data_IF_520203392460
#
_entry.id   IF_520203392460
#
_cell.length_a   1.000
_cell.length_b   1.000
_cell.length_c   1.000
_cell.angle_alpha   90.00
_cell.angle_beta   90.00
_cell.angle_gamma   90.00
#
_symmetry.space_group_name_H-M   'P 1'
#
loop_
_entity.id
_entity.type
_entity.pdbx_description
1 polymer ?
#
# COMPACT_ATOMS: atom_id res chain seq x y z
N UNK A 1 74.75 83.90 -41.80
CA UNK A 1 73.79 82.22 -41.39
C UNK A 1 73.04 82.12 -42.79
N UNK A 2 73.21 81.29 -43.33
CA UNK A 2 72.13 80.55 -44.23
C UNK A 2 71.11 80.35 -43.74
N UNK A 3 70.41 81.15 -43.81
CA UNK A 3 68.29 80.97 -43.60
C UNK A 3 68.28 79.26 -43.47
N UNK A 4 68.25 78.63 -42.02
CA UNK A 4 67.65 77.34 -42.59
C UNK A 4 66.31 76.94 -42.87
N UNK A 5 65.19 77.24 -43.98
CA UNK A 5 64.11 76.92 -44.29
C UNK A 5 63.31 75.78 -44.32
N UNK A 6 62.56 75.39 -43.16
CA UNK A 6 61.61 74.20 -42.90
C UNK A 6 61.02 74.21 -44.17
N UNK A 7 60.71 72.68 -44.04
CA UNK A 7 59.50 72.74 -45.17
C UNK A 7 58.25 72.39 -44.73
N UNK A 8 57.06 72.90 -45.33
CA UNK A 8 55.76 72.87 -44.96
C UNK A 8 55.28 71.33 -44.06
N UNK A 9 55.81 70.33 -44.30
CA UNK A 9 55.66 68.91 -43.99
C UNK A 9 55.83 68.59 -43.36
N UNK A 10 57.65 69.45 -42.54
CA UNK A 10 57.97 69.46 -41.27
C UNK A 10 58.10 70.18 -40.62
N UNK A 11 57.12 71.00 -40.78
CA UNK A 11 56.45 71.77 -39.77
C UNK A 11 55.16 71.38 -39.59
N UNK A 12 54.02 70.87 -40.69
CA UNK A 12 52.74 69.69 -39.85
C UNK A 12 53.43 69.25 -38.90
N UNK A 13 54.72 67.97 -39.49
CA UNK A 13 54.50 66.93 -38.42
C UNK A 13 55.00 66.78 -37.41
N UNK A 14 56.17 68.75 -37.07
CA UNK A 14 56.13 69.01 -36.06
C UNK A 14 54.74 69.28 -35.06
N UNK A 15 53.93 69.92 -35.52
CA UNK A 15 52.47 70.42 -34.86
C UNK A 15 52.07 69.46 -34.22
N UNK A 16 51.64 67.99 -35.22
CA UNK A 16 50.95 66.87 -35.12
C UNK A 16 51.42 66.31 -33.92
N UNK A 17 52.99 66.11 -33.88
CA UNK A 17 53.55 65.35 -32.75
C UNK A 17 53.59 66.28 -31.25
N UNK A 18 53.49 67.33 -31.58
CA UNK A 18 53.18 68.21 -30.39
C UNK A 18 52.23 67.84 -30.00
N UNK A 19 50.58 68.20 -30.73
CA UNK A 19 49.74 67.65 -30.17
C UNK A 19 49.03 66.72 -30.03
N UNK A 20 49.51 64.93 -30.26
CA UNK A 20 49.53 64.34 -29.96
C UNK A 20 50.66 63.88 -28.46
N UNK A 21 51.42 64.09 -27.90
CA UNK A 21 52.04 63.80 -26.94
C UNK A 21 51.42 64.51 -25.85
N UNK A 22 50.75 66.02 -26.26
CA UNK A 22 49.62 66.22 -25.28
C UNK A 22 48.82 65.24 -24.49
N UNK A 23 48.91 65.26 -23.28
CA UNK A 23 48.30 64.03 -22.70
C UNK A 23 46.62 64.90 -22.44
N UNK A 24 46.90 66.05 -22.22
CA UNK A 24 45.31 66.61 -22.51
C UNK A 24 44.52 66.83 -23.52
N UNK A 25 45.35 66.64 -24.77
CA UNK A 25 44.60 66.28 -26.14
C UNK A 25 44.51 64.93 -26.53
N UNK A 26 44.20 63.94 -25.82
CA UNK A 26 44.19 62.52 -25.79
C UNK A 26 42.92 62.37 -25.72
N UNK A 27 42.14 62.32 -24.53
CA UNK A 27 40.98 62.23 -24.50
C UNK A 27 39.76 63.79 -23.99
N UNK A 28 39.72 64.05 -24.94
CA UNK A 28 38.78 65.20 -24.99
C UNK A 28 37.19 65.53 -24.87
N UNK A 29 37.06 65.53 -23.99
CA UNK A 29 34.97 65.87 -24.20
C UNK A 29 34.50 67.04 -24.74
N UNK A 30 33.90 66.81 -25.87
CA UNK A 30 33.05 67.96 -26.21
C UNK A 30 31.58 68.35 -26.23
N UNK A 31 31.15 68.97 -26.36
CA UNK A 31 30.00 69.25 -26.28
C UNK A 31 29.36 70.21 -27.98
N UNK A 32 28.87 69.78 -28.47
CA UNK A 32 28.23 70.42 -29.74
C UNK A 32 27.20 69.93 -30.28
N UNK A 33 26.77 70.76 -31.55
CA UNK A 33 26.04 70.79 -32.28
C UNK A 33 26.93 69.73 -34.28
N UNK A 34 25.81 68.78 -34.46
CA UNK A 34 26.46 68.11 -35.50
C UNK A 34 25.78 69.02 -36.51
N UNK A 35 26.90 69.27 -37.60
CA UNK A 35 26.71 70.04 -39.18
C UNK A 35 27.22 69.15 -39.88
N UNK A 36 26.88 68.95 -41.20
CA UNK A 36 27.95 68.45 -42.62
C UNK A 36 27.87 66.83 -42.60
N UNK A 37 26.86 66.15 -41.70
CA UNK A 37 27.23 64.75 -41.43
C UNK A 37 27.08 63.76 -42.99
N UNK A 38 28.21 63.07 -42.80
CA UNK A 38 28.58 62.39 -43.86
C UNK A 38 28.67 60.64 -43.29
N UNK A 39 27.90 60.06 -43.29
CA UNK A 39 28.05 58.42 -43.65
C UNK A 39 28.84 58.05 -44.92
N UNK A 40 29.65 57.66 -44.67
CA UNK A 40 30.82 56.71 -46.14
C UNK A 40 30.41 55.03 -45.68
N UNK A 41 30.64 54.91 -46.82
CA UNK A 41 30.28 53.54 -47.06
C UNK A 41 30.83 52.10 -46.63
N UNK A 42 31.89 52.56 -46.12
CA UNK A 42 33.03 51.81 -45.52
C UNK A 42 32.30 51.82 -43.48
N UNK A 43 31.43 52.53 -43.12
CA UNK A 43 31.22 52.78 -41.86
C UNK A 43 31.56 53.88 -40.98
N UNK A 44 32.22 54.41 -41.68
CA UNK A 44 32.68 55.87 -41.34
C UNK A 44 32.09 56.83 -41.21
N UNK A 45 32.34 57.98 -40.06
CA UNK A 45 31.23 59.00 -40.22
C UNK A 45 32.06 60.32 -40.05
N UNK A 46 32.16 61.49 -41.13
CA UNK A 46 32.54 62.47 -40.94
C UNK A 46 31.27 63.85 -40.71
N UNK A 47 31.85 64.52 -39.76
CA UNK A 47 30.81 65.69 -39.43
C UNK A 47 31.38 66.55 -38.70
N UNK A 48 31.30 67.78 -38.88
CA UNK A 48 31.36 69.08 -37.74
C UNK A 48 30.96 69.21 -36.80
N UNK A 49 31.77 69.20 -35.57
CA UNK A 49 31.02 69.57 -34.28
C UNK A 49 30.99 71.33 -34.07
N UNK A 50 30.13 72.18 -33.81
CA UNK A 50 30.10 73.38 -33.44
C UNK A 50 29.48 73.77 -32.50
N UNK A 51 30.15 74.73 -31.96
CA UNK A 51 29.32 75.50 -30.89
C UNK A 51 28.99 77.16 -31.06
N UNK A 52 28.32 78.02 -30.52
CA UNK A 52 28.54 79.52 -30.74
C UNK A 52 29.04 79.29 -31.44
N UNK A 53 30.94 79.69 -31.11
CA UNK A 53 31.97 80.44 -31.79
C UNK A 53 32.92 79.93 -32.18
N UNK A 54 32.50 78.77 -32.66
CA UNK A 54 33.36 77.59 -33.16
C UNK A 54 32.75 76.51 -33.57
N UNK A 55 34.00 75.99 -34.66
CA UNK A 55 33.59 74.38 -35.33
C UNK A 55 34.68 73.82 -34.96
N UNK A 56 35.08 72.61 -35.36
CA UNK A 56 35.93 71.47 -35.24
C UNK A 56 35.58 70.32 -36.36
N UNK A 57 36.53 69.86 -37.40
CA UNK A 57 36.08 68.82 -37.86
C UNK A 57 36.02 67.85 -36.83
N UNK A 58 35.29 66.30 -37.31
CA UNK A 58 35.10 64.80 -36.17
C UNK A 58 35.02 64.10 -37.13
N UNK A 59 35.59 62.77 -36.69
CA UNK A 59 35.83 61.56 -37.68
C UNK A 59 35.28 60.66 -36.62
N UNK A 60 34.61 60.24 -37.01
CA UNK A 60 34.40 58.57 -36.30
C UNK A 60 34.31 57.35 -37.22
N UNK A 61 35.62 56.54 -36.70
CA UNK A 61 36.29 55.32 -37.53
C UNK A 61 35.04 54.26 -37.29
N UNK A 62 34.93 53.45 -38.22
CA UNK A 62 33.33 52.30 -38.37
C UNK A 62 33.88 51.02 -37.08
N UNK A 63 35.13 51.07 -36.44
CA UNK A 63 35.08 50.29 -35.54
C UNK A 63 34.48 51.19 -34.10
N UNK A 64 34.60 51.89 -34.08
CA UNK A 64 33.89 52.67 -32.92
C UNK A 64 32.45 53.35 -33.31
N UNK A 65 32.24 53.52 -33.90
CA UNK A 65 30.35 53.39 -34.39
C UNK A 65 29.53 52.65 -34.58
N UNK A 66 30.38 50.78 -34.69
CA UNK A 66 29.09 50.04 -33.84
C UNK A 66 28.69 49.90 -32.71
N UNK A 67 29.53 50.81 -31.66
CA UNK A 67 29.03 50.99 -30.27
C UNK A 67 27.62 51.82 -30.16
N UNK A 68 27.66 52.70 -30.83
CA UNK A 68 26.19 53.65 -30.91
C UNK A 68 25.42 53.21 -31.61
N UNK A 69 24.41 53.61 -30.13
CA UNK A 69 22.73 53.13 -30.77
C UNK A 69 21.68 54.12 -31.17
N UNK A 70 22.57 55.17 -32.24
CA UNK A 70 21.80 56.14 -32.60
C UNK A 70 22.40 56.55 -33.72
N UNK A 71 21.33 56.66 -34.73
CA UNK A 71 22.47 57.79 -35.83
C UNK A 71 22.63 59.16 -36.01
N UNK A 72 23.71 60.06 -35.77
CA UNK A 72 23.37 61.17 -35.64
C UNK A 72 23.24 61.81 -36.92
N UNK A 73 22.71 63.13 -36.93
CA UNK A 73 22.18 63.48 -37.90
C UNK A 73 22.23 65.01 -37.60
N UNK A 74 22.21 65.67 -38.98
CA UNK A 74 22.91 67.47 -38.88
C UNK A 74 21.54 68.19 -37.69
N UNK A 75 21.87 69.11 -37.12
CA UNK A 75 21.30 70.38 -35.96
C UNK A 75 21.49 69.04 -34.60
N UNK A 76 21.87 67.49 -34.77
CA UNK A 76 21.74 66.95 -33.20
C UNK A 76 22.97 67.80 -32.41
N UNK A 77 22.36 67.95 -30.85
CA UNK A 77 23.41 68.22 -29.76
C UNK A 77 24.08 66.79 -29.31
N UNK A 78 25.50 66.66 -29.29
CA UNK A 78 25.91 65.35 -28.84
C UNK A 78 26.97 65.70 -28.24
N UNK A 79 27.41 65.14 -26.68
CA UNK A 79 28.39 64.64 -25.99
C UNK A 79 29.52 63.74 -26.69
N UNK A 80 30.37 64.73 -27.33
CA UNK A 80 31.48 63.40 -28.09
C UNK A 80 32.80 63.23 -27.00
N UNK A 81 33.43 62.41 -26.95
CA UNK A 81 34.77 61.87 -26.35
C UNK A 81 35.49 61.12 -27.74
N UNK A 82 36.93 61.84 -27.74
CA UNK A 82 37.74 61.89 -28.22
C UNK A 82 39.30 62.16 -28.41
N UNK A 83 40.09 62.06 -29.59
CA UNK A 83 41.21 62.25 -29.54
C UNK A 83 41.28 63.53 -30.62
N UNK A 84 42.02 64.79 -30.25
CA UNK A 84 42.58 65.68 -30.99
C UNK A 84 43.97 65.04 -31.70
N UNK A 85 43.56 65.33 -32.90
CA UNK A 85 45.25 65.46 -34.09
C UNK A 85 44.94 66.12 -35.19
N UNK A 86 46.00 66.34 -36.02
CA UNK A 86 46.32 67.26 -37.46
C UNK A 86 46.21 66.21 -38.01
N UNK A 87 45.61 66.36 -39.22
CA UNK A 87 45.29 65.87 -40.72
C UNK A 87 46.43 66.23 -41.25
N UNK A 88 47.86 65.37 -41.77
CA UNK A 88 48.80 65.78 -42.04
C UNK A 88 48.44 66.26 -43.71
N UNK A 89 47.65 66.01 -44.86
CA UNK A 89 47.83 66.17 -45.99
C UNK A 89 47.06 67.93 -46.16
N UNK A 90 46.00 68.05 -45.03
CA UNK A 90 45.85 69.72 -44.95
C UNK A 90 46.25 70.39 -44.07
N UNK A 91 46.96 70.05 -42.96
CA UNK A 91 47.18 70.45 -41.56
C UNK A 91 46.25 71.39 -41.01
N UNK A 92 44.95 70.36 -41.10
CA UNK A 92 43.71 71.10 -40.33
C UNK A 92 43.47 70.09 -39.24
N UNK A 93 43.50 70.56 -37.60
CA UNK A 93 43.08 69.52 -36.63
C UNK A 93 41.76 68.98 -36.64
N UNK A 94 41.38 68.56 -36.34
CA UNK A 94 40.14 67.36 -35.65
C UNK A 94 40.21 66.75 -34.73
N UNK A 95 38.74 66.31 -34.41
CA UNK A 95 38.63 65.42 -33.36
C UNK A 95 38.51 63.68 -33.81
N UNK A 96 38.77 63.03 -33.55
CA UNK A 96 38.63 61.53 -33.90
C UNK A 96 37.90 60.96 -32.54
N UNK A 97 36.38 61.10 -32.84
CA UNK A 97 36.00 60.55 -31.59
C UNK A 97 35.64 58.78 -31.87
N UNK A 98 36.00 58.31 -30.49
CA UNK A 98 36.06 57.48 -29.72
C UNK A 98 34.34 56.45 -29.18
N UNK A 99 34.08 58.14 -28.73
CA UNK A 99 32.60 57.90 -28.32
C UNK A 99 31.35 59.37 -28.46
N UNK A 100 29.92 58.63 -28.84
CA UNK A 100 29.06 59.69 -28.84
C UNK A 100 28.06 59.26 -28.33
N UNK A 101 27.29 60.43 -27.25
CA UNK A 101 26.30 60.20 -27.19
C UNK A 101 25.08 61.45 -27.37
N UNK A 102 23.39 61.80 -27.40
CA UNK A 102 22.89 62.85 -27.61
C UNK A 102 23.37 63.55 -26.08
N UNK A 103 23.25 65.03 -26.76
CA UNK A 103 23.27 65.94 -25.45
C UNK A 103 21.92 65.90 -24.72
N UNK A 104 21.21 65.21 -23.57
CA UNK A 104 19.68 65.25 -23.05
C UNK A 104 19.60 63.86 -22.52
N UNK A 105 20.15 62.50 -22.95
CA UNK A 105 19.83 61.63 -22.41
C UNK A 105 20.83 61.21 -21.05
N UNK A 106 21.61 61.80 -20.40
CA UNK A 106 21.86 61.91 -19.11
C UNK A 106 20.83 62.70 -18.19
N UNK A 107 19.84 63.42 -18.69
CA UNK A 107 18.86 63.79 -18.15
C UNK A 107 17.56 62.66 -17.85
N UNK A 108 17.49 62.08 -18.86
CA UNK A 108 16.59 61.46 -19.46
C UNK A 108 17.06 59.87 -18.13
N UNK A 109 18.61 59.48 -18.26
CA UNK A 109 18.60 58.22 -17.66
C UNK A 109 18.63 58.59 -15.96
N UNK A 110 18.99 59.94 -15.86
CA UNK A 110 18.81 60.29 -14.06
C UNK A 110 17.36 60.25 -13.72
N UNK A 111 16.12 60.92 -14.61
CA UNK A 111 14.95 60.49 -14.41
C UNK A 111 14.42 59.49 -14.35
N UNK A 112 14.90 58.53 -15.11
CA UNK A 112 14.69 57.11 -14.97
C UNK A 112 14.73 56.22 -13.83
N UNK A 113 16.21 56.66 -13.16
CA UNK A 113 16.40 55.75 -11.99
C UNK A 113 15.71 56.23 -11.08
N UNK A 114 15.59 57.85 -10.65
CA UNK A 114 14.80 58.80 -9.76
C UNK A 114 13.37 58.17 -9.85
N UNK A 115 12.69 57.69 -11.17
CA UNK A 115 11.24 57.22 -10.69
C UNK A 115 11.34 55.73 -9.86
N UNK A 116 12.27 54.84 -11.00
CA UNK A 116 12.04 53.88 -10.72
C UNK A 116 12.65 53.20 -9.28
N UNK A 117 13.30 53.75 -8.31
CA UNK A 117 13.61 54.17 -6.77
C UNK A 117 12.27 54.10 -6.29
N UNK A 118 11.17 55.66 -6.60
CA UNK A 118 10.46 55.67 -6.14
C UNK A 118 9.42 54.58 -6.05
N UNK A 119 9.02 54.21 -7.05
CA UNK A 119 8.32 53.60 -6.97
C UNK A 119 8.06 51.82 -7.03
N UNK A 120 9.71 51.45 -6.62
CA UNK A 120 9.80 50.49 -5.85
C UNK A 120 9.78 50.03 -4.94
N UNK A 121 9.91 51.69 -4.19
CA UNK A 121 9.68 51.91 -2.86
C UNK A 121 8.46 52.08 -2.15
N UNK A 122 7.24 52.66 -2.85
CA UNK A 122 5.98 52.38 -2.85
C UNK A 122 5.21 51.05 -3.49
N UNK A 123 6.28 50.14 -3.98
CA UNK A 123 5.94 48.10 -3.63
C UNK A 123 5.24 48.03 -5.46
N UNK A 124 5.60 49.03 -6.46
CA UNK A 124 4.46 48.43 -7.29
C UNK A 124 5.28 47.71 -8.39
N UNK A 125 6.36 47.40 -7.80
CA UNK A 125 7.42 45.93 -8.89
C UNK A 125 7.02 44.83 -7.82
N UNK A 126 6.37 44.85 -6.62
CA UNK A 126 6.43 43.73 -5.68
C UNK A 126 5.56 42.66 -6.43
N UNK A 127 5.98 41.68 -6.54
CA UNK A 127 5.55 40.06 -7.06
C UNK A 127 4.18 39.73 -6.28
N UNK A 128 3.51 40.67 -4.92
CA UNK A 128 2.45 40.11 -4.55
C UNK A 128 1.56 40.60 -5.26
N UNK A 129 1.70 41.72 -6.13
CA UNK A 129 0.57 42.44 -7.04
C UNK A 129 0.42 42.01 -8.23
N UNK A 130 1.58 40.73 -8.93
CA UNK A 130 1.64 40.77 -10.27
C UNK A 130 0.33 39.69 -10.23
N UNK A 131 -0.42 39.75 -11.39
CA UNK A 131 -1.61 38.49 -11.67
C UNK A 131 -0.79 37.32 -12.51
N UNK A 132 -1.35 36.22 -12.47
CA UNK A 132 -0.73 35.33 -13.22
C UNK A 132 -1.44 35.19 -14.33
N UNK A 133 -0.60 34.85 -15.82
CA UNK A 133 -1.22 34.92 -16.93
C UNK A 133 -1.58 33.99 -17.25
N UNK A 134 -3.27 33.79 -17.72
CA UNK A 134 -4.12 32.78 -17.85
C UNK A 134 -3.27 31.38 -18.62
N UNK A 135 -3.85 30.84 -18.46
CA UNK A 135 -3.35 29.63 -19.44
C UNK A 135 -3.55 29.06 -20.82
N UNK A 136 -5.21 29.42 -21.28
CA UNK A 136 -6.22 29.30 -22.15
C UNK A 136 -6.46 30.69 -22.33
N UNK A 137 -6.17 31.88 -22.93
CA UNK A 137 -6.61 32.96 -22.89
C UNK A 137 -7.52 32.68 -24.08
N UNK A 138 -8.75 33.11 -24.17
CA UNK A 138 -9.71 33.23 -25.46
C UNK A 138 -9.70 34.70 -25.89
N UNK A 139 -9.65 35.63 -25.46
CA UNK A 139 -9.30 37.26 -25.93
C UNK A 139 -8.10 37.59 -25.19
N UNK A 140 -7.49 38.55 -26.33
CA UNK A 140 -5.84 38.43 -26.70
C UNK A 140 -6.26 40.32 -26.62
N UNK A 141 -5.90 41.29 -25.63
CA UNK A 141 -6.06 42.67 -25.67
C UNK A 141 -4.62 42.89 -26.36
N UNK A 142 -4.16 43.57 -27.66
CA UNK A 142 -3.01 44.18 -28.11
C UNK A 142 -2.99 45.55 -28.38
N UNK A 143 -1.99 46.43 -27.15
CA UNK A 143 -1.59 47.59 -27.33
C UNK A 143 -0.88 48.11 -28.06
N UNK A 144 -0.66 48.65 -28.70
CA UNK A 144 0.82 49.07 -30.03
C UNK A 144 0.45 49.91 -30.93
N UNK A 145 1.31 50.04 -31.67
CA UNK A 145 1.26 51.28 -32.83
C UNK A 145 0.81 50.41 -33.83
N UNK A 146 -0.70 51.07 -34.78
CA UNK A 146 -1.28 50.86 -35.56
C UNK A 146 -0.18 50.16 -36.98
N UNK A 147 0.57 50.85 -37.07
CA UNK A 147 1.51 50.77 -38.37
C UNK A 147 2.85 50.18 -37.58
N UNK A 148 3.34 49.24 -38.03
CA UNK A 148 4.47 48.20 -37.44
C UNK A 148 5.11 47.45 -37.75
N UNK A 149 5.79 46.64 -37.90
CA UNK A 149 6.15 45.09 -37.18
C UNK A 149 5.61 44.26 -36.32
N UNK A 150 6.09 44.93 -35.11
CA UNK A 150 5.48 44.51 -33.60
C UNK A 150 3.84 44.13 -34.05
N UNK A 151 3.05 45.28 -34.33
CA UNK A 151 1.52 43.98 -34.11
C UNK A 151 1.59 42.88 -35.25
N UNK A 152 2.09 43.30 -36.68
CA UNK A 152 2.36 42.38 -37.42
C UNK A 152 2.77 40.84 -37.07
N UNK A 153 4.04 40.94 -36.46
CA UNK A 153 4.55 40.01 -35.40
C UNK A 153 3.64 39.08 -34.63
N UNK A 154 3.08 39.91 -33.84
CA UNK A 154 1.79 39.26 -32.59
C UNK A 154 0.63 38.81 -32.95
N UNK A 155 0.22 39.67 -34.12
CA UNK A 155 -1.10 38.57 -34.52
C UNK A 155 -0.46 37.66 -35.91
N UNK A 156 0.54 37.48 -36.41
CA UNK A 156 0.87 36.85 -37.27
C UNK A 156 1.36 35.45 -36.04
N UNK A 157 1.96 35.59 -34.93
CA UNK A 157 2.59 34.37 -33.97
C UNK A 157 1.58 33.90 -33.35
N UNK A 158 0.42 34.88 -33.02
CA UNK A 158 -1.14 34.49 -32.45
C UNK A 158 -1.75 33.70 -33.30
N UNK A 159 -2.24 33.88 -34.45
CA UNK A 159 -2.70 33.33 -35.42
C UNK A 159 -2.25 32.41 -35.64
N UNK A 160 -0.99 31.80 -35.61
CA UNK A 160 -0.39 30.46 -35.87
C UNK A 160 -0.09 29.64 -34.99
N UNK A 161 0.08 30.16 -33.45
CA UNK A 161 -0.26 29.21 -32.23
C UNK A 161 -1.12 29.29 -32.27
N UNK A 162 -2.22 30.02 -31.92
CA UNK A 162 -3.73 29.73 -31.15
C UNK A 162 -4.63 30.66 -32.26
N UNK A 163 -4.88 29.94 -33.02
CA UNK A 163 -5.45 30.51 -34.26
C UNK A 163 -7.24 30.53 -33.39
N UNK A 164 -7.34 29.84 -32.60
CA UNK A 164 -8.86 29.80 -31.75
C UNK A 164 -9.13 31.24 -30.93
N UNK A 165 -7.77 31.95 -31.30
CA UNK A 165 -7.91 32.87 -29.61
C UNK A 165 -8.42 34.26 -30.55
N UNK A 166 -9.22 35.13 -29.97
CA UNK A 166 -9.74 36.25 -30.55
C UNK A 166 -8.54 37.11 -30.59
N UNK A 167 -8.48 38.26 -31.13
CA UNK A 167 -7.41 38.88 -30.71
C UNK A 167 -7.63 40.38 -31.37
N UNK A 168 -7.74 41.49 -30.18
CA UNK A 168 -8.35 42.64 -30.21
C UNK A 168 -7.25 43.71 -30.13
N UNK A 169 -7.28 44.53 -31.47
CA UNK A 169 -6.17 45.60 -31.36
C UNK A 169 -6.41 46.93 -30.57
N UNK A 170 -5.90 47.67 -29.97
CA UNK A 170 -5.51 48.98 -29.50
C UNK A 170 -5.15 49.81 -30.00
N UNK A 171 -5.34 50.40 -31.08
CA UNK A 171 -4.16 51.15 -31.78
C UNK A 171 -3.74 52.39 -30.85
N UNK A 172 -2.61 52.73 -30.51
CA UNK A 172 -1.83 53.91 -29.41
C UNK A 172 -0.59 54.65 -30.12
N UNK A 173 -0.24 55.67 -29.49
CA UNK A 173 1.22 56.31 -29.89
C UNK A 173 2.00 55.73 -29.17
N UNK A 174 3.25 55.11 -29.41
CA UNK A 174 3.91 54.41 -28.94
C UNK A 174 5.47 55.17 -28.69
N UNK A 175 5.10 56.62 -29.05
CA UNK A 175 6.36 57.43 -29.29
C UNK A 175 5.74 58.46 -29.22
N UNK A 176 6.47 59.81 -28.99
CA UNK A 176 6.29 61.37 -28.36
C UNK A 176 5.21 61.80 -27.33
N UNK A 177 5.30 62.26 -27.50
CA UNK A 177 4.43 63.31 -25.92
C UNK A 177 3.04 63.04 -25.31
N UNK A 178 2.32 62.92 -26.74
CA UNK A 178 0.67 62.48 -26.38
C UNK A 178 1.38 60.59 -26.53
N UNK A 179 2.01 60.00 -25.85
CA UNK A 179 2.37 58.43 -26.33
C UNK A 179 1.76 57.80 -24.79
N UNK A 180 2.17 58.55 -24.11
CA UNK A 180 2.04 58.25 -22.49
C UNK A 180 0.32 57.97 -22.24
N UNK A 181 -0.39 59.19 -22.32
CA UNK A 181 -1.72 59.50 -22.42
C UNK A 181 -2.32 58.25 -23.07
N UNK A 182 -2.09 57.78 -24.49
CA UNK A 182 -2.77 57.26 -25.44
C UNK A 182 -2.52 56.06 -24.86
N UNK A 183 -1.90 55.48 -24.47
CA UNK A 183 -0.98 54.02 -23.71
C UNK A 183 -2.25 53.81 -22.71
N UNK A 184 -2.48 55.10 -21.73
CA UNK A 184 -3.21 54.91 -20.59
C UNK A 184 -4.85 54.96 -20.60
N UNK A 185 -5.52 55.39 -22.21
CA UNK A 185 -6.55 55.53 -22.53
C UNK A 185 -6.80 54.17 -22.70
N UNK A 186 -5.91 53.95 -23.45
CA UNK A 186 -6.43 51.86 -24.31
C UNK A 186 -6.31 50.83 -22.93
N UNK A 187 -5.37 51.03 -22.11
CA UNK A 187 -5.59 50.50 -20.87
C UNK A 187 -6.82 50.37 -20.19
N UNK A 188 -7.24 51.41 -20.00
CA UNK A 188 -8.42 51.95 -19.15
C UNK A 188 -9.67 51.29 -20.05
N UNK A 189 -9.75 51.74 -21.34
CA UNK A 189 -10.64 50.92 -22.39
C UNK A 189 -10.77 49.53 -22.73
N UNK A 190 -9.28 48.83 -22.26
CA UNK A 190 -9.44 47.17 -22.41
C UNK A 190 -10.43 47.17 -21.38
N UNK A 191 -10.00 47.79 -19.89
CA UNK A 191 -10.07 47.19 -18.42
C UNK A 191 -12.04 47.51 -18.80
N UNK A 192 -12.31 48.41 -19.37
CA UNK A 192 -14.08 49.10 -19.30
C UNK A 192 -14.62 47.04 -20.33
N UNK A 193 -13.59 46.46 -21.42
CA UNK A 193 -14.29 45.47 -21.96
C UNK A 193 -13.74 44.61 -21.34
N UNK A 194 -15.29 43.69 -20.51
CA UNK A 194 -15.13 42.63 -19.34
C UNK A 194 -14.74 41.34 -20.45
N UNK A 195 -14.37 41.31 -21.35
CA UNK A 195 -13.83 39.88 -22.44
C UNK A 195 -12.59 40.16 -22.58
N UNK A 196 -11.29 40.29 -22.01
CA UNK A 196 -10.08 40.41 -22.42
C UNK A 196 -9.58 39.65 -21.10
N UNK A 197 -8.93 38.74 -21.52
CA UNK A 197 -8.11 37.91 -20.28
C UNK A 197 -6.59 38.02 -20.00
N UNK A 198 -5.99 38.68 -21.20
CA UNK A 198 -4.80 39.28 -21.16
C UNK A 198 -4.74 40.42 -21.96
N UNK A 199 -3.60 41.43 -21.70
CA UNK A 199 -3.18 42.37 -22.44
C UNK A 199 -1.74 42.13 -23.15
N UNK A 200 -1.44 42.66 -24.34
CA UNK A 200 0.09 42.93 -24.40
C UNK A 200 -0.04 44.30 -25.19
N UNK A 201 1.32 44.72 -23.96
CA UNK A 201 1.29 46.34 -24.10
C UNK A 201 3.05 46.30 -24.63
N UNK A 202 3.42 47.07 -25.68
CA UNK A 202 4.47 46.64 -26.31
C UNK A 202 4.61 47.51 -27.55
N UNK A 203 5.95 47.70 -27.97
CA UNK A 203 6.06 48.02 -29.42
C UNK A 203 7.47 47.53 -29.82
N UNK A 204 7.83 47.82 -30.89
CA UNK A 204 9.27 47.34 -31.61
C UNK A 204 10.62 47.67 -30.83
N UNK A 205 11.62 48.01 -31.46
CA UNK A 205 12.99 48.59 -30.47
C UNK A 205 13.17 49.71 -30.83
N UNK A 206 13.80 50.97 -30.29
CA UNK A 206 13.82 52.02 -30.20
C UNK A 206 15.03 52.54 -29.53
N UNK A 207 15.15 53.89 -29.50
CA UNK A 207 16.19 54.48 -28.19
C UNK A 207 15.57 54.66 -27.32
N UNK A 208 16.36 55.51 -25.98
CA UNK A 208 15.60 55.63 -24.75
C UNK A 208 14.50 56.63 -24.82
N UNK A 209 15.04 57.88 -25.54
CA UNK A 209 13.99 58.83 -26.27
C UNK A 209 12.60 58.27 -26.35
N UNK A 210 12.73 57.51 -27.37
CA UNK A 210 11.45 57.27 -28.24
C UNK A 210 10.63 56.23 -27.12
N UNK A 211 11.01 55.77 -26.59
CA UNK A 211 10.80 54.56 -25.91
C UNK A 211 10.22 55.11 -24.42
N UNK A 212 10.23 56.51 -24.08
CA UNK A 212 10.21 57.04 -22.88
C UNK A 212 8.61 57.16 -22.26
N UNK A 213 7.63 57.06 -22.95
CA UNK A 213 6.44 57.30 -22.84
C UNK A 213 6.12 55.60 -21.62
N UNK A 214 7.05 54.52 -22.15
CA UNK A 214 6.66 53.79 -21.01
C UNK A 214 7.34 53.63 -19.73
N UNK A 215 8.30 54.59 -19.73
CA UNK A 215 9.00 55.00 -18.53
C UNK A 215 8.06 56.39 -18.04
N UNK A 216 6.92 56.36 -18.27
CA UNK A 216 6.15 57.77 -17.86
C UNK A 216 5.41 57.17 -16.65
N UNK A 217 5.19 58.02 -15.46
CA UNK A 217 4.55 57.48 -14.12
C UNK A 217 2.89 57.10 -14.27
N UNK A 218 2.13 57.66 -14.96
CA UNK A 218 1.11 57.78 -15.63
C UNK A 218 0.64 56.22 -15.90
N UNK A 219 1.81 56.01 -17.04
CA UNK A 219 1.63 54.58 -17.75
C UNK A 219 1.83 53.18 -16.63
N UNK A 220 2.65 53.54 -15.91
CA UNK A 220 3.34 52.42 -14.43
C UNK A 220 1.79 52.58 -13.49
N UNK A 221 1.25 53.45 -13.69
CA UNK A 221 0.41 53.46 -12.43
C UNK A 221 -1.21 52.73 -12.79
N UNK A 222 -0.96 52.88 -14.28
CA UNK A 222 -2.11 52.37 -15.10
C UNK A 222 -1.71 51.02 -15.63
N UNK A 223 -1.18 50.61 -15.63
CA UNK A 223 -0.21 49.11 -15.89
C UNK A 223 -0.95 48.52 -14.46
N UNK A 224 -0.33 48.73 -13.38
CA UNK A 224 -0.45 48.48 -11.93
C UNK A 224 -2.13 48.25 -11.54
N UNK A 225 -2.91 49.22 -11.79
CA UNK A 225 -4.37 49.55 -11.93
C UNK A 225 -5.11 48.48 -12.51
N UNK A 226 -4.62 47.99 -13.39
CA UNK A 226 -5.17 47.25 -14.97
C UNK A 226 -5.55 45.78 -13.54
N UNK A 227 -7.02 45.37 -14.02
CA UNK A 227 -7.48 44.43 -13.70
C UNK A 227 -7.61 43.31 -14.66
N UNK A 228 -6.59 43.49 -15.50
CA UNK A 228 -6.55 42.27 -16.73
C UNK A 228 -5.04 41.82 -16.79
N UNK A 229 -4.30 41.34 -16.72
CA UNK A 229 -3.09 41.01 -16.91
C UNK A 229 -2.19 41.14 -18.07
N UNK A 230 -1.51 42.14 -17.73
CA UNK A 230 -0.21 42.65 -18.71
C UNK A 230 1.10 42.06 -18.71
N UNK A 231 0.86 42.08 -20.49
CA UNK A 231 2.27 41.56 -20.95
C UNK A 231 2.94 42.61 -21.29
N UNK A 232 4.16 43.24 -20.70
CA UNK A 232 5.45 44.68 -21.48
C UNK A 232 6.08 43.49 -21.98
N UNK A 233 6.09 44.32 -23.62
CA UNK A 233 6.59 43.87 -24.52
C UNK A 233 7.53 45.47 -25.33
N UNK A 234 8.57 45.94 -23.93
CA UNK A 234 9.16 47.07 -24.47
C UNK A 234 10.53 46.84 -24.72
N UNK A 235 11.00 47.19 -25.85
CA UNK A 235 12.28 47.38 -25.87
C UNK A 235 13.27 45.74 -25.93
N UNK A 236 14.50 45.51 -25.70
CA UNK A 236 15.39 44.19 -25.49
C UNK A 236 15.78 44.20 -24.66
N UNK A 237 16.34 42.89 -24.44
CA UNK A 237 17.06 42.54 -22.82
C UNK A 237 17.61 43.52 -21.95
N UNK A 238 18.64 44.25 -22.75
CA UNK A 238 19.59 45.19 -22.34
C UNK A 238 18.82 46.52 -21.73
N UNK A 239 17.53 47.14 -22.31
CA UNK A 239 16.95 48.51 -22.05
C UNK A 239 15.38 47.92 -21.23
N UNK A 240 15.74 48.02 -20.23
CA UNK A 240 14.55 47.85 -19.57
C UNK A 240 13.58 49.32 -18.95
N UNK A 241 12.30 49.14 -19.22
CA UNK A 241 11.68 50.17 -18.98
C UNK A 241 10.97 49.66 -17.58
N UNK A 242 10.15 50.87 -17.03
CA UNK A 242 9.43 50.91 -16.13
C UNK A 242 8.46 50.25 -15.95
N UNK A 243 7.54 50.19 -17.11
CA UNK A 243 6.25 49.37 -17.45
C UNK A 243 7.21 47.92 -17.48
N UNK A 244 8.24 47.34 -17.72
CA UNK A 244 8.41 45.77 -17.67
C UNK A 244 8.57 45.79 -15.88
N UNK A 245 8.79 46.40 -15.25
CA UNK A 245 8.98 46.03 -13.95
C UNK A 245 7.38 46.12 -13.34
N UNK A 246 6.80 46.86 -13.69
CA UNK A 246 5.34 46.73 -12.98
C UNK A 246 4.38 45.79 -13.34
N UNK A 247 4.63 45.44 -15.17
CA UNK A 247 3.73 44.36 -15.31
C UNK A 247 3.85 43.21 -15.15
N UNK A 248 2.87 42.43 -15.29
CA UNK A 248 2.27 40.85 -14.73
C UNK A 248 3.67 40.12 -15.15
N UNK A 249 3.70 40.25 -16.57
CA UNK A 249 4.93 39.46 -17.31
C UNK A 249 5.86 40.28 -18.43
N UNK A 250 6.79 39.98 -18.15
CA UNK A 250 8.09 40.72 -18.98
C UNK A 250 8.32 39.96 -20.76
N UNK A 251 7.95 40.31 -21.26
CA UNK A 251 8.37 39.53 -22.67
C UNK A 251 9.56 40.24 -23.19
N UNK A 252 11.22 39.71 -23.83
CA UNK A 252 12.16 40.63 -24.16
C UNK A 252 11.73 41.14 -25.80
N UNK A 253 10.62 40.73 -26.34
CA UNK A 253 9.82 40.99 -27.95
C UNK A 253 8.82 41.23 -28.31
N UNK A 254 8.08 41.72 -28.92
CA UNK A 254 6.38 41.87 -29.12
C UNK A 254 6.08 39.71 -29.37
N UNK A 255 7.05 39.47 -30.64
CA UNK A 255 6.95 37.84 -30.91
C UNK A 255 6.85 37.08 -29.28
N UNK A 256 7.71 37.46 -28.38
CA UNK A 256 8.09 36.55 -27.04
C UNK A 256 6.31 37.13 -26.48
N UNK A 257 6.12 38.00 -26.32
CA UNK A 257 4.87 38.28 -25.75
C UNK A 257 3.91 37.77 -26.97
N UNK A 258 3.71 37.53 -27.90
CA UNK A 258 2.84 36.58 -28.26
C UNK A 258 3.46 35.01 -27.72
N UNK A 259 3.90 34.66 -27.99
CA UNK A 259 4.12 33.35 -27.52
C UNK A 259 3.96 33.01 -26.14
N UNK A 260 4.34 33.62 -25.02
CA UNK A 260 3.82 34.51 -23.64
C UNK A 260 2.18 34.07 -23.30
N UNK A 261 1.65 35.00 -24.22
CA UNK A 261 0.08 34.80 -24.45
C UNK A 261 -0.91 33.79 -24.51
N UNK A 262 -0.65 33.18 -25.11
CA UNK A 262 -1.39 32.12 -25.96
C UNK A 262 -0.53 30.62 -25.99
N UNK A 263 -1.37 29.37 -26.01
CA UNK A 263 -0.90 28.03 -25.86
C UNK A 263 -0.35 27.62 -27.28
N UNK A 264 0.59 26.64 -27.45
CA UNK A 264 0.66 26.33 -28.96
C UNK A 264 -0.85 25.22 -28.97
N UNK A 265 -1.59 25.61 -30.08
CA UNK A 265 -2.71 24.80 -30.44
C UNK A 265 -1.92 23.41 -30.62
N UNK A 266 -1.12 22.92 -31.29
CA UNK A 266 -0.80 21.55 -31.96
C UNK A 266 -0.14 20.82 -30.39
N UNK A 267 0.58 21.45 -29.43
CA UNK A 267 0.71 20.59 -28.71
C UNK A 267 -0.61 20.27 -27.87
N UNK A 268 -1.37 21.22 -27.49
CA UNK A 268 -2.96 20.83 -27.45
C UNK A 268 -3.99 19.97 -27.97
N UNK A 269 -3.60 19.90 -29.60
CA UNK A 269 -3.95 18.32 -30.00
C UNK A 269 -3.30 17.34 -29.85
N UNK A 270 -2.13 17.52 -29.75
CA UNK A 270 -1.67 16.15 -28.99
C UNK A 270 -1.53 15.99 -27.85
N UNK A 271 -1.66 16.66 -26.69
CA UNK A 271 -2.22 16.47 -25.10
C UNK A 271 -4.00 15.88 -25.32
N UNK A 272 -4.58 16.20 -26.35
CA UNK A 272 -6.38 16.11 -26.14
C UNK A 272 -5.99 14.36 -26.78
N UNK A 273 -5.36 14.04 -28.25
CA UNK A 273 -4.90 13.02 -28.61
C UNK A 273 -4.74 11.76 -27.84
N UNK A 274 -3.24 11.90 -26.68
CA UNK A 274 -2.90 11.24 -26.14
C UNK A 274 -3.74 10.84 -24.65
N UNK A 275 -4.86 11.63 -24.22
CA UNK A 275 -5.64 11.24 -23.69
C UNK A 275 -6.98 10.36 -23.99
N UNK A 276 -7.30 10.80 -25.30
CA UNK A 276 -8.43 9.97 -26.06
C UNK A 276 -7.51 8.87 -26.19
N UNK A 277 -6.38 8.28 -26.53
CA UNK A 277 -5.65 7.08 -26.50
C UNK A 277 -6.31 6.40 -25.43
N UNK A 278 -5.54 6.23 -24.29
CA UNK A 278 -5.50 6.52 -22.70
C UNK A 278 -6.50 5.94 -22.01
N UNK A 279 -7.77 6.96 -22.29
CA UNK A 279 -9.51 7.01 -22.51
C UNK A 279 -10.14 4.99 -22.86
N UNK A 280 -9.59 5.52 -24.33
CA UNK A 280 -10.13 3.82 -25.14
C UNK A 280 -9.42 3.04 -24.56
N UNK A 281 -7.96 3.09 -23.80
CA UNK A 281 -7.25 1.84 -23.36
C UNK A 281 -7.83 1.50 -22.23
N UNK A 282 -8.10 2.33 -21.45
CA UNK A 282 -8.48 1.99 -20.16
C UNK A 282 -9.97 1.58 -20.24
N UNK A 283 -10.81 1.87 -21.09
CA UNK A 283 -12.14 1.36 -21.20
C UNK A 283 -12.12 0.18 -22.18
N UNK A 284 -11.16 -0.21 -22.76
CA UNK A 284 -10.83 -1.83 -23.92
C UNK A 284 -10.66 -2.61 -22.44
N UNK A 285 -9.69 -2.06 -21.52
CA UNK A 285 -9.26 -2.98 -20.13
C UNK A 285 -10.91 -3.46 -19.21
N UNK A 286 -11.48 -2.16 -19.13
CA UNK A 286 -12.23 -2.62 -18.49
C UNK A 286 -13.36 -3.48 -19.21
N UNK A 287 -13.75 -3.30 -20.08
CA UNK A 287 -14.71 -4.42 -20.56
C UNK A 287 -14.19 -5.67 -20.64
N UNK A 288 -12.39 -5.90 -21.30
CA UNK A 288 -12.23 -7.20 -21.34
C UNK A 288 -12.47 -7.74 -20.25
N UNK A 289 -11.71 -6.79 -19.18
CA UNK A 289 -12.07 -8.08 -17.08
C UNK A 289 -13.40 -8.11 -16.93
N UNK A 290 -14.46 -7.51 -17.30
CA UNK A 290 -15.90 -7.90 -17.32
C UNK A 290 -16.36 -9.18 -18.30
N UNK A 291 -15.90 -8.80 -19.22
CA UNK A 291 -16.05 -10.19 -20.23
C UNK A 291 -15.40 -11.72 -19.67
N UNK A 292 -14.16 -11.36 -19.20
CA UNK A 292 -13.68 -12.33 -18.61
C UNK A 292 -14.53 -13.00 -17.40
N UNK A 293 -14.45 -11.91 -16.48
CA UNK A 293 -15.56 -12.32 -14.99
C UNK A 293 -16.65 -12.88 -15.55
N UNK A 294 -17.40 -12.76 -16.57
CA UNK A 294 -18.99 -12.68 -17.03
C UNK A 294 -18.35 -14.55 -17.26
N UNK A 295 -17.58 -15.00 -18.26
CA UNK A 295 -17.14 -15.83 -18.84
C UNK A 295 -16.61 -17.04 -17.41
N UNK A 296 -15.76 -16.75 -16.85
CA UNK A 296 -15.86 -17.28 -15.30
C UNK A 296 -16.74 -17.34 -14.66
N UNK A 297 -17.67 -16.68 -14.21
CA UNK A 297 -18.72 -16.89 -13.70
C UNK A 297 -19.95 -17.69 -14.20
N UNK A 298 -19.99 -17.56 -15.48
CA UNK A 298 -20.71 -18.68 -16.59
C UNK A 298 -19.99 -20.01 -16.55
N UNK A 299 -18.85 -20.58 -16.58
CA UNK A 299 -18.15 -21.69 -16.09
C UNK A 299 -18.41 -22.24 -14.96
N UNK A 300 -18.69 -21.38 -13.45
CA UNK A 300 -18.33 -21.56 -12.02
C UNK A 300 -19.43 -22.91 -12.04
N UNK A 301 -18.83 -23.59 -11.24
CA UNK A 301 -19.52 -25.07 -10.71
C UNK A 301 -21.15 -25.27 -10.55
N UNK A 302 -21.37 -23.73 -9.83
CA UNK A 302 -22.73 -23.29 -9.65
C UNK A 302 -23.37 -23.68 -10.53
N UNK A 303 -22.68 -22.63 -11.53
CA UNK A 303 -24.09 -22.82 -12.78
C UNK A 303 -23.66 -23.51 -13.65
N UNK A 304 -22.84 -24.27 -14.31
CA UNK A 304 -22.71 -25.29 -14.72
C UNK A 304 -23.08 -26.93 -14.49
N UNK A 305 -22.80 -26.74 -13.15
CA UNK A 305 -23.45 -28.44 -11.90
C UNK A 305 -24.33 -27.99 -11.42
N UNK A 306 -25.29 -26.76 -11.34
CA UNK A 306 -26.29 -26.90 -10.19
C UNK A 306 -27.21 -28.32 -9.56
N UNK A 307 -27.49 -29.32 -10.32
CA UNK A 307 -27.92 -30.07 -9.96
C UNK A 307 -26.98 -30.91 -9.03
N UNK A 308 -25.38 -31.10 -9.22
CA UNK A 308 -24.84 -31.87 -8.67
C UNK A 308 -24.81 -31.43 -6.85
N UNK A 309 -24.84 -29.57 -7.01
CA UNK A 309 -24.86 -28.90 -5.52
C UNK A 309 -25.76 -29.53 -5.02
N UNK A 310 -26.98 -29.46 -5.22
CA UNK A 310 -28.25 -30.38 -4.52
C UNK A 310 -28.27 -31.49 -4.63
N UNK A 311 -27.85 -32.64 -5.52
CA UNK A 311 -27.61 -34.25 -5.05
C UNK A 311 -26.67 -34.39 -3.75
N UNK A 312 -25.74 -33.45 -3.60
CA UNK A 312 -24.60 -33.48 -2.45
C UNK A 312 -25.25 -33.04 -1.17
N UNK A 313 -26.46 -32.16 -1.25
CA UNK A 313 -27.04 -31.51 -0.09
C UNK A 313 -27.55 -33.01 -0.02
N UNK A 314 -28.79 -33.61 -0.60
CA UNK A 314 -29.65 -34.46 -0.57
C UNK A 314 -29.37 -35.75 -0.04
N UNK A 315 -28.16 -36.65 -0.57
CA UNK A 315 -26.74 -36.93 0.33
C UNK A 315 -26.46 -36.40 1.62
N UNK A 316 -26.46 -35.18 1.89
CA UNK A 316 -26.26 -35.14 3.35
C UNK A 316 -27.08 -34.79 4.06
N UNK A 317 -28.50 -35.09 3.63
CA UNK A 317 -29.56 -35.14 4.21
C UNK A 317 -29.99 -36.67 4.88
N UNK A 318 -29.77 -37.29 3.54
CA UNK A 318 -30.23 -38.65 3.79
C UNK A 318 -29.66 -39.41 4.97
N UNK A 319 -27.93 -38.88 4.56
CA UNK A 319 -26.94 -39.40 5.89
C UNK A 319 -27.02 -39.09 7.32
N UNK A 320 -27.72 -37.51 7.11
CA UNK A 320 -28.66 -37.36 8.69
C UNK A 320 -29.89 -38.01 9.41
N UNK A 321 -30.55 -38.39 8.17
CA UNK A 321 -31.64 -39.44 8.40
C UNK A 321 -31.47 -40.31 9.01
N UNK A 322 -30.47 -41.41 8.06
CA UNK A 322 -29.98 -42.27 8.35
C UNK A 322 -29.56 -42.31 10.12
N UNK A 323 -28.47 -41.68 10.51
CA UNK A 323 -27.94 -41.43 11.48
C UNK A 323 -28.99 -40.82 12.44
N UNK A 324 -30.05 -40.35 12.36
CA UNK A 324 -31.14 -40.24 13.18
C UNK A 324 -32.03 -41.37 13.37
N UNK A 325 -32.15 -42.09 12.75
CA UNK A 325 -33.04 -43.63 13.02
C UNK A 325 -31.78 -44.05 13.86
N UNK A 326 -30.82 -44.50 13.23
CA UNK A 326 -29.68 -45.32 14.42
C UNK A 326 -29.87 -45.24 15.73
N UNK A 327 -29.22 -43.76 15.71
CA UNK A 327 -29.40 -43.18 16.96
C UNK A 327 -30.91 -43.11 18.19
N UNK A 328 -32.15 -43.17 17.43
CA UNK A 328 -33.49 -43.46 17.98
C UNK A 328 -33.57 -44.67 18.28
N UNK A 329 -33.43 -45.71 17.39
CA UNK A 329 -32.95 -47.24 17.68
C UNK A 329 -32.40 -47.39 18.60
N UNK A 330 -30.84 -47.46 19.33
CA UNK A 330 -29.87 -47.62 20.13
C UNK A 330 -30.70 -46.98 21.34
N UNK A 331 -31.04 -45.62 21.15
CA UNK A 331 -32.06 -45.06 22.68
C UNK A 331 -33.35 -45.77 22.65
N UNK A 332 -34.28 -46.15 21.90
CA UNK A 332 -35.38 -47.12 22.43
C UNK A 332 -35.03 -48.46 22.90
N UNK A 333 -33.61 -49.30 22.26
CA UNK A 333 -32.90 -50.71 22.91
C UNK A 333 -32.36 -50.44 24.49
N UNK A 334 -32.11 -49.37 24.65
CA UNK A 334 -31.41 -48.46 26.11
C UNK A 334 -32.41 -48.71 26.66
N UNK A 335 -33.23 -47.79 26.43
CA UNK A 335 -34.57 -47.91 27.19
C UNK A 335 -35.40 -49.24 27.29
N UNK A 336 -36.01 -50.32 26.59
CA UNK A 336 -36.61 -51.28 26.54
C UNK A 336 -35.20 -51.98 27.79
N UNK A 337 -34.05 -52.41 27.54
CA UNK A 337 -33.20 -52.95 28.90
C UNK A 337 -32.85 -52.74 29.87
N UNK A 338 -32.88 -51.23 30.13
CA UNK A 338 -33.34 -50.25 31.45
C UNK A 338 -34.66 -50.84 32.02
N UNK A 339 -35.65 -51.29 31.78
CA UNK A 339 -37.04 -51.59 31.60
C UNK A 339 -37.06 -52.94 32.07
N UNK A 340 -36.52 -54.05 31.26
CA UNK A 340 -35.82 -55.49 31.43
C UNK A 340 -35.33 -55.76 32.51
N UNK A 341 -34.18 -55.08 33.29
CA UNK A 341 -33.43 -54.92 34.31
C UNK A 341 -34.14 -54.61 35.77
N UNK A 342 -34.95 -53.34 35.54
CA UNK A 342 -35.66 -53.38 36.61
C UNK A 342 -37.13 -54.04 37.07
N UNK A 343 -37.61 -54.60 35.71
CA UNK A 343 -38.84 -55.74 35.84
C UNK A 343 -38.02 -56.84 36.57
N UNK A 344 -36.99 -57.37 36.10
CA UNK A 344 -36.17 -58.56 36.82
C UNK A 344 -35.81 -58.35 38.52
N UNK A 345 -35.23 -57.08 38.72
CA UNK A 345 -35.40 -57.00 40.21
C UNK A 345 -36.73 -57.11 40.90
N UNK A 346 -37.61 -56.57 40.47
CA UNK A 346 -38.88 -56.74 40.91
C UNK A 346 -39.39 -57.88 41.29
N UNK A 347 -38.99 -58.97 39.93
CA UNK A 347 -39.11 -60.45 40.14
C UNK A 347 -38.83 -61.01 40.84
N UNK A 348 -37.59 -61.23 41.16
CA UNK A 348 -36.31 -62.20 41.88
C UNK A 348 -36.48 -61.70 43.48
N UNK A 349 -36.97 -60.43 43.65
CA UNK A 349 -37.00 -59.70 44.98
C UNK A 349 -38.41 -59.99 45.58
N UNK A 350 -39.56 -60.88 44.64
CA UNK A 350 -40.70 -60.93 45.10
C UNK A 350 -40.73 -62.67 46.37
N UNK A 351 -41.00 -62.00 47.36
CA UNK A 351 -41.16 -62.91 48.41
C UNK A 351 -41.73 -64.60 48.48
N UNK A 352 -42.77 -64.11 47.28
CA UNK A 352 -42.72 -65.63 46.70
C UNK A 352 -42.23 -66.95 46.48
N UNK A 353 -41.15 -65.91 45.51
CA UNK A 353 -40.10 -67.58 45.54
C UNK A 353 -38.88 -67.77 46.40
N UNK A 354 -38.70 -66.71 47.56
CA UNK A 354 -37.78 -67.12 48.75
C UNK A 354 -38.85 -68.18 49.60
N UNK A 355 -39.69 -68.00 49.68
CA UNK A 355 -40.90 -68.66 50.25
C UNK A 355 -41.13 -70.33 50.19
N UNK A 356 -40.89 -70.37 48.70
CA UNK A 356 -40.69 -71.62 47.85
C UNK A 356 -39.49 -72.40 48.30
N UNK A 357 -38.38 -71.59 47.72
CA UNK A 357 -37.00 -72.37 47.76
C UNK A 357 -36.57 -72.74 49.52
N UNK A 358 -36.99 -71.83 50.28
CA UNK A 358 -37.49 -72.37 51.77
C UNK A 358 -37.77 -73.39 52.58
N UNK A 359 -39.27 -73.38 51.84
CA UNK A 359 -39.73 -74.57 51.97
C UNK A 359 -38.92 -76.00 51.14
N UNK A 360 -38.77 -75.83 50.43
CA UNK A 360 -37.59 -77.12 49.50
C UNK A 360 -36.65 -77.91 50.49
N UNK A 361 -36.09 -76.62 51.17
CA UNK A 361 -35.08 -76.87 52.15
C UNK A 361 -35.40 -77.43 53.37
N UNK A 362 -36.26 -77.11 53.59
CA UNK A 362 -36.96 -77.94 55.09
C UNK A 362 -37.14 -79.18 54.90
N UNK A 363 -38.31 -79.60 53.29
CA UNK A 363 -38.16 -81.03 53.23
C UNK A 363 -36.94 -81.29 53.63
N UNK A 364 -35.83 -81.11 52.77
CA UNK A 364 -34.67 -82.11 52.57
C UNK A 364 -34.08 -81.94 54.03
N UNK A 365 -34.15 -81.53 54.40
CA UNK A 365 -33.77 -81.53 56.16
C UNK A 365 -34.02 -82.15 56.51
N UNK A 366 -35.61 -82.13 56.56
CA UNK A 366 -36.85 -83.33 57.36
C UNK A 366 -36.14 -85.16 56.58
N UNK A 367 -36.08 -85.14 55.23
CA UNK A 367 -35.19 -85.99 54.44
C UNK A 367 -33.84 -86.64 55.56
N UNK A 368 -33.35 -85.85 55.63
CA UNK A 368 -31.83 -86.45 55.98
C UNK A 368 -31.94 -86.29 57.66
N UNK A 369 -33.34 -86.04 58.50
CA UNK A 369 -32.93 -86.34 59.89
C UNK A 369 -33.53 -87.73 59.88
N UNK A 370 -34.46 -87.85 59.76
CA UNK A 370 -35.52 -89.23 59.25
C UNK A 370 -34.34 -90.50 59.07
N UNK A 371 -33.54 -90.56 57.69
CA UNK A 371 -32.37 -91.07 57.63
C UNK A 371 -31.41 -91.29 58.45
N UNK A 372 -30.94 -90.69 59.27
CA UNK A 372 -29.84 -90.37 60.66
C UNK A 372 -30.40 -91.22 61.25
N UNK A 373 -31.90 -90.52 61.73
CA UNK A 373 -32.38 -91.35 62.73
C UNK A 373 -32.73 -92.86 62.93
N UNK A 374 -32.78 -93.67 61.12
CA UNK A 374 -32.80 -94.72 61.78
C UNK A 374 -31.86 -95.44 61.49
N UNK A 375 -30.47 -94.80 60.54
CA UNK A 375 -29.43 -95.46 60.76
C UNK A 375 -29.10 -95.56 62.47
N UNK A 376 -29.39 -94.95 63.28
CA UNK A 376 -29.23 -94.38 64.68
C UNK A 376 -29.48 -95.89 65.20
N UNK A 377 -30.96 -96.08 64.49
CA UNK A 377 -31.74 -96.94 65.26
C UNK A 377 -31.29 -98.61 65.08
N UNK A 378 -30.99 -98.74 63.70
CA UNK A 378 -30.51 -99.72 63.22
C UNK A 378 -29.25 -100.46 64.28
N UNK A 379 -28.13 -99.20 64.29
CA UNK A 379 -26.98 -99.68 64.99
C UNK A 379 -27.31 -100.23 66.41
N UNK A 380 -27.92 -99.34 67.09
CA UNK A 380 -28.74 -99.88 68.51
C UNK A 380 -29.15 -101.34 68.47
N UNK A 381 -30.00 -101.78 67.44
CA UNK A 381 -30.54 -102.77 67.52
C UNK A 381 -29.66 -104.08 66.95
N UNK A 382 -28.76 -104.03 65.93
CA UNK A 382 -27.72 -104.87 65.90
C UNK A 382 -26.73 -105.11 67.11
N UNK A 383 -26.32 -103.85 67.79
CA UNK A 383 -25.62 -104.07 69.29
C UNK A 383 -26.58 -105.33 70.58
N UNK A 384 -27.43 -104.61 70.64
CA UNK A 384 -28.49 -105.25 71.05
C UNK A 384 -28.70 -106.80 70.61
N UNK A 385 -29.15 -107.43 69.58
CA UNK A 385 -29.25 -108.89 69.06
C UNK A 385 -28.01 -109.37 68.99
N UNK A 386 -26.50 -109.25 68.73
CA UNK A 386 -25.42 -109.03 69.40
C UNK A 386 -25.30 -109.68 70.51
N UNK A 387 -25.85 -109.08 71.35
CA UNK A 387 -25.37 -109.25 72.93
C UNK A 387 -26.23 -110.26 72.69
N UNK A 388 -27.50 -110.33 72.88
CA UNK A 388 -28.41 -112.01 73.18
C UNK A 388 -28.05 -112.80 72.60
N UNK A 389 -27.23 -112.73 71.23
CA UNK A 389 -26.50 -114.77 70.93
C UNK A 389 -25.33 -114.69 71.48
N UNK A 390 -24.52 -113.88 71.89
CA UNK A 390 -23.38 -114.38 73.09
C UNK A 390 -24.14 -115.06 74.15
N UNK A 391 -25.15 -114.52 74.89
CA UNK A 391 -25.65 -115.09 75.84
C UNK A 391 -26.53 -116.56 75.95
N UNK A 392 -27.00 -116.58 74.41
CA UNK A 392 -27.26 -117.83 73.85
C UNK A 392 -26.27 -119.20 73.51
N UNK A 393 -25.14 -118.89 73.74
CA UNK A 393 -23.79 -119.35 73.21
C UNK A 393 -23.47 -120.29 74.42
N UNK A 394 -23.27 -119.85 75.37
CA UNK A 394 -23.12 -120.28 77.18
C UNK A 394 -23.93 -121.10 77.50
N UNK A 395 -24.96 -121.91 77.28
CA UNK A 395 -26.14 -122.45 77.59
C UNK A 395 -25.77 -124.41 76.99
N UNK A 396 -25.31 -125.29 78.43
CA UNK A 396 -24.78 -126.58 78.23
C UNK A 396 -25.94 -127.34 77.20
N UNK A 397 -27.15 -127.06 77.32
CA UNK A 397 -27.95 -127.73 75.83
C UNK A 397 -27.50 -127.97 74.80
N UNK A 398 -26.69 -126.81 74.37
CA UNK A 398 -26.35 -126.81 72.91
C UNK A 398 -25.14 -127.91 72.95
N UNK A 399 -24.14 -127.89 73.70
CA UNK A 399 -23.28 -128.61 73.97
C UNK A 399 -23.83 -130.23 73.46
N UNK A 400 -24.64 -130.65 74.28
CA UNK A 400 -25.47 -131.95 73.83
C UNK A 400 -25.75 -132.02 72.58
N UNK A 401 -26.15 -131.14 72.27
CA UNK A 401 -26.66 -131.33 70.88
C UNK A 401 -25.97 -131.66 69.23
N UNK A 402 -24.38 -131.17 70.35
CA UNK A 402 -23.42 -132.04 69.08
C UNK A 402 -22.94 -133.18 69.11
N UNK A 403 -23.98 -133.96 69.78
CA UNK A 403 -23.58 -135.49 69.66
C UNK A 403 -22.21 -135.78 70.99
N UNK A 404 -22.43 -134.98 72.13
CA UNK A 404 -21.68 -135.40 73.49
C UNK A 404 -22.61 -135.75 74.41
N UNK A 405 -22.90 -137.02 74.74
CA UNK A 405 -23.23 -137.09 75.86
C UNK A 405 -22.68 -137.00 77.29
N UNK A 406 -23.17 -137.00 78.09
CA UNK A 406 -22.83 -137.30 79.35
C UNK A 406 -22.70 -138.75 80.43
N UNK A 407 -21.54 -139.28 80.56
CA UNK A 407 -21.71 -140.82 81.07
C UNK A 407 -22.24 -140.46 82.71
N UNK A 408 -22.86 -141.01 83.04
CA UNK A 408 -23.06 -141.19 84.47
C UNK A 408 -23.07 -142.83 84.90
N UNK A 409 -22.64 -142.86 86.24
CA UNK A 409 -22.51 -143.93 87.24
C UNK A 409 -23.73 -144.36 87.82
N UNK A 410 -23.85 -145.81 88.22
CA UNK A 410 -25.54 -146.25 88.60
C UNK A 410 -25.65 -145.55 90.00
N UNK A 411 -25.74 -144.36 90.36
CA UNK A 411 -25.50 -143.28 91.21
C UNK A 411 -25.91 -142.27 91.15
N UNK A 412 -26.21 -142.13 89.65
CA UNK A 412 -26.68 -140.66 88.97
C UNK A 412 -25.68 -139.92 89.07
N UNK A 413 -24.25 -140.10 89.35
CA UNK A 413 -22.68 -138.72 89.11
C UNK A 413 -22.22 -139.15 87.72
N UNK A 414 -22.02 -137.68 87.09
CA UNK A 414 -21.68 -137.60 86.09
C UNK A 414 -20.18 -138.02 86.08
N UNK A 415 -19.64 -138.92 85.08
CA UNK A 415 -18.52 -139.76 85.28
C UNK A 415 -17.70 -138.70 84.23
N UNK A 416 -16.49 -138.38 84.86
CA UNK A 416 -15.73 -136.97 83.81
C UNK A 416 -14.33 -138.03 83.68
N UNK A 417 -14.04 -138.83 84.11
CA UNK A 417 -12.93 -139.69 84.34
C UNK A 417 -12.84 -141.03 84.15
N UNK A 418 -11.78 -142.24 83.22
CA UNK A 418 -11.75 -143.44 83.16
C UNK A 418 -12.11 -144.18 84.29
N UNK A 419 -11.30 -143.50 85.51
CA UNK A 419 -11.15 -144.34 86.97
C UNK A 419 -12.23 -144.52 87.39
N UNK A 420 -13.58 -143.84 86.99
CA UNK A 420 -14.91 -143.28 87.88
C UNK A 420 -15.26 -145.04 88.04
N UNK A 421 -14.65 -146.30 87.04
CA UNK A 421 -15.23 -147.08 86.27
C UNK A 421 -14.85 -148.31 86.23
N UNK A 422 -14.97 -149.61 86.99
CA UNK A 422 -14.22 -150.73 86.73
C UNK A 422 -15.23 -151.64 85.65
N UNK A 423 -14.56 -152.85 84.97
CA UNK A 423 -14.90 -153.36 84.26
C UNK A 423 -15.92 -154.19 84.93
N UNK A 424 -17.39 -154.42 84.52
CA UNK A 424 -18.65 -155.17 85.02
C UNK A 424 -19.74 -153.86 85.47
N UNK A 425 -19.12 -152.45 85.49
CA UNK A 425 -20.10 -151.80 86.40
C UNK A 425 -20.86 -151.48 85.26
N UNK A 426 -22.51 -151.18 85.58
CA UNK A 426 -23.00 -150.44 84.38
C UNK A 426 -23.15 -149.13 84.80
N UNK A 427 -22.95 -148.13 83.47
CA UNK A 427 -23.24 -147.04 83.31
C UNK A 427 -24.57 -146.19 82.75
N UNK A 428 -25.02 -145.06 82.60
CA UNK A 428 -25.83 -144.45 82.35
C UNK A 428 -25.38 -143.46 80.79
N UNK A 429 -25.25 -143.55 79.78
CA UNK A 429 -24.81 -142.64 78.85
C UNK A 429 -25.95 -141.64 78.76
N UNK A 430 -26.06 -139.94 79.06
CA UNK A 430 -27.03 -139.43 78.93
C UNK A 430 -27.17 -138.58 77.48
N UNK A 431 -27.44 -138.88 76.23
CA UNK A 431 -27.48 -138.05 74.93
C UNK A 431 -28.51 -137.15 74.87
N UNK A 432 -28.88 -136.34 74.25
CA UNK A 432 -29.91 -135.13 73.90
C UNK A 432 -30.93 -135.75 73.81
N UNK A 433 -31.33 -137.28 73.30
CA UNK A 433 -32.44 -137.56 73.65
C UNK A 433 -32.96 -138.93 73.93
N UNK A 434 -32.04 -139.16 74.76
CA UNK A 434 -32.24 -140.40 75.95
C UNK A 434 -31.16 -141.18 76.66
N UNK A 435 -31.30 -141.86 77.42
CA UNK A 435 -30.30 -142.61 78.26
C UNK A 435 -30.71 -143.71 77.82
N UNK A 436 -28.67 -143.90 77.72
CA UNK A 436 -28.38 -145.60 77.18
C UNK A 436 -27.76 -146.33 78.72
N UNK A 437 -28.31 -147.56 78.94
CA UNK A 437 -27.83 -148.64 80.27
C UNK A 437 -26.98 -149.05 79.34
N UNK A 438 -25.43 -148.78 79.79
CA UNK A 438 -24.65 -149.90 79.52
C UNK A 438 -23.87 -150.41 80.49
N UNK A 439 -23.40 -151.78 80.26
CA UNK A 439 -22.26 -152.44 80.86
C UNK A 439 -20.94 -152.14 80.14
N UNK A 440 -20.60 -151.87 81.48
CA UNK A 440 -18.24 -151.43 81.03
C UNK A 440 -18.01 -152.79 80.57
N UNK A 441 -17.45 -153.36 79.77
CA UNK A 441 -16.79 -154.65 79.37
C UNK A 441 -15.04 -154.54 79.33
N UNK A 442 -14.53 -153.73 79.42
CA UNK A 442 -13.56 -153.48 79.81
C UNK A 442 -12.79 -152.12 79.69
N UNK A 443 -12.07 -151.67 81.28
CA UNK A 443 -11.61 -150.02 81.10
C UNK A 443 -10.11 -149.84 80.25
N UNK A 444 -9.41 -149.25 79.48
CA UNK A 444 -8.62 -149.14 78.89
C UNK A 444 -8.07 -147.32 79.59
N UNK A 445 -7.85 -147.57 80.51
CA UNK A 445 -6.59 -146.10 81.23
C UNK A 445 -6.21 -146.06 79.74
N UNK A 446 -5.91 -144.58 79.44
CA UNK A 446 -4.96 -143.88 78.10
C UNK A 446 -3.69 -143.76 79.10
N UNK A 447 -2.59 -144.47 78.86
CA UNK A 447 -1.30 -144.29 78.63
C UNK A 447 -0.84 -142.83 79.46
N UNK A 448 -1.03 -142.48 80.33
CA UNK A 448 -0.91 -140.78 80.30
C UNK A 448 0.42 -140.40 80.44
N UNK A 449 0.89 -140.18 78.75
CA UNK A 449 1.45 -139.55 78.87
C UNK A 449 1.04 -137.76 78.60
N UNK A 450 1.53 -137.44 80.18
CA UNK A 450 1.92 -136.06 80.38
C UNK A 450 2.13 -135.37 79.17
N UNK A 451 1.14 -134.73 78.73
CA UNK A 451 1.12 -133.42 77.41
C UNK A 451 -0.05 -133.42 76.76
#
# INVERSE_FOLDING_TARGET
>A
MEKQYLTVTALTRYIKTKIEYDPHLQSVWLKGEISNFKYHSRGHMYFTLKDENARIAAVMFAGHNRNIKFRPEDGMKVLVKGKISVYEASGSYQIYVHDMQPDGVGNLHLAYEQLKVRLEEEGLFSRVYKQPIPAYAKTIGVITSPTGAAIRDIITTIKRRYPIGNVIVFPVLVQGEFAAPSIVQAIQTANEMNDIDVLIVGRGGGSIEELWAFNEEIVARAIFASKIPIISAVGHETDFTIADFVADLRAPTPTAAAELAVPNILEMQEKVLQRTLRLQRAMREIVHKRQERLQTLQKSYAFRYPRQIYEQKEEQLDRALEQLVLAKERYMEKKVNQLKQLSFYLEKHHPAQRISQTKIAIETLQKQLRREMQTVLQTKEFAFVRIAKQLEALSPLKVMMRGYGLVYSEKNQVLKSVKDVSAGDVVSVQLQDGILDCNVSSVKERESNGK
#
